data_IF_883978688531
#
_entry.id   IF_883978688531
#
_cell.length_a   1.000
_cell.length_b   1.000
_cell.length_c   1.000
_cell.angle_alpha   90.00
_cell.angle_beta   90.00
_cell.angle_gamma   90.00
#
_symmetry.space_group_name_H-M   'P 1'
#
loop_
_entity.id
_entity.type
_entity.pdbx_description
1 polymer ?
#
# COMPACT_ATOMS: atom_id res chain seq x y z
N UNK A 1 -11.54 14.93 -6.49
CA UNK A 1 -10.88 13.90 -7.78
C UNK A 1 -9.87 13.52 -6.16
N UNK A 2 -9.35 12.00 -6.91
CA UNK A 2 -8.68 11.88 -6.29
C UNK A 2 -7.40 12.31 -6.38
N UNK A 3 -5.68 11.72 -5.87
CA UNK A 3 -5.03 12.06 -5.64
C UNK A 3 -3.94 11.22 -7.06
N UNK A 4 -3.61 12.00 -7.63
CA UNK A 4 -2.86 11.22 -8.80
C UNK A 4 -1.14 11.26 -8.64
N UNK A 5 -0.73 11.99 -7.90
CA UNK A 5 1.05 12.05 -7.14
C UNK A 5 0.88 11.94 -6.05
N UNK A 6 2.14 10.70 -5.63
CA UNK A 6 2.70 9.97 -4.62
C UNK A 6 3.92 10.30 -4.52
N UNK A 7 4.55 10.64 -3.12
CA UNK A 7 6.06 10.18 -2.54
C UNK A 7 5.75 8.56 -2.11
N UNK A 8 6.70 8.30 -2.54
CA UNK A 8 6.92 6.95 -1.67
C UNK A 8 7.91 6.53 -1.24
N UNK A 9 8.57 5.91 -0.31
CA UNK A 9 9.27 5.47 1.07
C UNK A 9 10.29 4.51 1.05
N UNK A 10 11.15 4.33 1.26
CA UNK A 10 11.68 2.44 1.51
C UNK A 10 11.02 2.50 3.15
N UNK A 11 10.40 2.85 3.75
CA UNK A 11 9.95 2.86 5.09
C UNK A 11 9.44 1.42 5.19
N UNK A 12 10.38 0.99 6.68
CA UNK A 12 9.93 -0.79 7.00
C UNK A 12 10.24 -1.56 6.76
N UNK A 13 10.15 -2.97 6.99
CA UNK A 13 10.03 -4.35 6.18
C UNK A 13 9.12 -4.84 5.86
N UNK A 14 9.66 -5.63 4.95
CA UNK A 14 8.72 -6.23 3.98
C UNK A 14 8.75 -7.84 3.71
N UNK A 15 8.27 -8.72 3.57
CA UNK A 15 8.38 -10.07 3.18
C UNK A 15 8.24 -10.42 1.95
N UNK A 16 9.36 -11.47 1.75
CA UNK A 16 9.57 -11.78 0.74
C UNK A 16 9.54 -13.66 0.56
N UNK A 17 7.94 -13.96 0.02
CA UNK A 17 8.54 -15.14 -0.19
C UNK A 17 9.54 -15.98 -0.94
N UNK A 18 10.76 -17.09 -0.52
CA UNK A 18 11.65 -17.50 -1.34
C UNK A 18 11.13 -18.42 -2.37
N UNK A 19 11.57 -17.95 -3.47
CA UNK A 19 11.34 -18.85 -4.54
C UNK A 19 12.36 -19.75 -5.01
N UNK A 20 12.24 -21.03 -4.76
CA UNK A 20 13.19 -22.13 -5.11
C UNK A 20 12.97 -23.70 -5.65
N UNK A 21 13.37 -23.72 -6.90
CA UNK A 21 13.09 -24.41 -8.10
C UNK A 21 11.85 -24.62 -8.16
N UNK A 22 11.59 -23.32 -9.07
CA UNK A 22 10.46 -22.81 -9.56
C UNK A 22 8.70 -22.78 -9.26
N UNK A 23 9.22 -22.60 -7.54
CA UNK A 23 7.98 -22.64 -7.06
C UNK A 23 8.10 -22.05 -5.55
N UNK A 24 7.23 -21.34 -4.56
CA UNK A 24 7.26 -20.74 -3.92
C UNK A 24 7.22 -21.60 -2.33
N UNK A 25 8.68 -21.36 -2.07
CA UNK A 25 8.46 -22.26 -0.62
C UNK A 25 7.79 -22.05 0.57
N UNK A 26 7.70 -22.58 1.90
CA UNK A 26 6.78 -21.64 3.03
C UNK A 26 8.11 -20.91 3.64
N UNK A 27 9.12 -20.94 2.98
CA UNK A 27 10.07 -19.88 4.10
C UNK A 27 9.82 -18.45 3.11
N UNK A 28 10.34 -17.41 3.95
CA UNK A 28 10.29 -16.09 3.47
C UNK A 28 11.29 -15.33 4.40
N UNK A 29 11.82 -14.30 3.64
CA UNK A 29 12.68 -13.44 4.12
C UNK A 29 12.19 -12.07 4.16
N UNK A 30 12.44 -11.78 5.72
CA UNK A 30 11.94 -9.94 6.02
C UNK A 30 13.09 -9.07 5.09
N UNK A 31 12.92 -8.21 4.90
CA UNK A 31 13.80 -7.69 4.08
C UNK A 31 13.30 -6.08 4.55
N UNK A 32 14.80 -5.41 5.00
CA UNK A 32 14.86 -3.94 5.09
C UNK A 32 14.85 -3.24 4.37
N UNK A 33 13.78 -2.01 3.47
CA UNK A 33 13.55 -2.13 2.20
C UNK A 33 14.91 -0.79 2.30
N UNK A 34 15.55 0.35 2.94
CA UNK A 34 16.19 1.26 3.35
C UNK A 34 17.42 0.76 3.26
N UNK A 35 17.84 -0.42 4.27
CA UNK A 35 18.95 -0.94 4.08
C UNK A 35 19.42 -2.01 2.21
N UNK A 36 18.36 -2.08 1.94
CA UNK A 36 18.58 -2.62 0.92
C UNK A 36 18.91 -1.61 -0.22
N UNK A 37 18.45 -0.94 -0.29
CA UNK A 37 18.83 0.76 -1.12
C UNK A 37 20.00 0.91 -0.99
N UNK A 38 20.20 0.95 0.58
CA UNK A 38 21.85 1.62 0.97
C UNK A 38 22.87 0.53 0.14
N UNK A 39 22.42 -0.60 0.78
CA UNK A 39 23.83 -1.78 0.09
C UNK A 39 24.07 -1.42 -1.55
N UNK A 40 22.79 -1.50 -2.14
CA UNK A 40 22.58 -1.21 -3.72
C UNK A 40 23.57 -0.18 -4.14
N UNK A 41 23.35 1.49 -3.26
CA UNK A 41 24.50 2.52 -4.05
C UNK A 41 25.86 2.12 -3.00
N UNK A 42 25.79 1.64 -2.32
CA UNK A 42 27.24 1.45 -1.90
C UNK A 42 28.06 0.68 -2.68
N UNK A 43 27.62 -0.56 -3.43
CA UNK A 43 28.09 -1.19 -3.98
C UNK A 43 28.52 -0.30 -5.45
N UNK A 44 28.39 1.03 -5.32
CA UNK A 44 28.64 1.91 -6.57
C UNK A 44 29.61 2.90 -6.24
N UNK A 45 30.16 4.07 -7.19
CA UNK A 45 30.62 5.06 -6.84
C UNK A 45 29.68 6.34 -6.89
N UNK A 46 28.15 6.19 -6.82
CA UNK A 46 27.67 7.05 -6.61
C UNK A 46 27.56 7.95 -5.38
N UNK A 47 27.68 9.21 -5.74
CA UNK A 47 27.37 10.06 -3.90
C UNK A 47 25.59 10.31 -3.99
N UNK A 48 24.95 9.57 -3.24
CA UNK A 48 23.67 9.21 -2.80
C UNK A 48 23.47 10.47 -1.64
N UNK A 49 24.28 11.06 -0.78
CA UNK A 49 23.58 11.68 0.48
C UNK A 49 24.13 13.09 0.34
N UNK A 50 24.22 13.73 -0.82
CA UNK A 50 23.75 15.30 -1.53
C UNK A 50 22.58 15.65 -1.86
N UNK A 51 21.85 14.47 -1.75
CA UNK A 51 20.22 14.95 -2.16
C UNK A 51 19.84 14.77 -3.74
N UNK A 52 20.74 15.09 -4.68
CA UNK A 52 20.25 15.10 -5.97
C UNK A 52 19.61 13.75 -6.84
N UNK A 53 19.00 14.03 -7.86
CA UNK A 53 18.31 13.37 -8.25
C UNK A 53 18.93 11.95 -9.03
N UNK A 54 18.95 10.81 -8.38
CA UNK A 54 19.59 9.36 -8.89
C UNK A 54 19.27 8.92 -10.35
N UNK A 55 18.47 9.04 -10.79
CA UNK A 55 17.40 8.61 -11.66
C UNK A 55 18.37 8.26 -13.01
N UNK A 56 19.41 9.57 -13.22
CA UNK A 56 20.38 8.99 -14.49
C UNK A 56 21.51 8.39 -14.01
N UNK A 57 21.92 8.53 -12.89
CA UNK A 57 22.89 7.54 -12.10
C UNK A 57 22.36 6.13 -11.87
N UNK A 58 21.40 5.78 -11.51
CA UNK A 58 20.36 4.46 -11.88
C UNK A 58 20.55 3.96 -12.98
N UNK A 59 20.63 4.56 -14.06
CA UNK A 59 20.78 3.87 -15.97
C UNK A 59 22.09 4.05 -15.73
N UNK A 60 23.14 5.02 -15.83
CA UNK A 60 24.51 4.67 -16.10
C UNK A 60 25.30 3.83 -15.03
N UNK A 61 24.79 3.43 -14.12
CA UNK A 61 26.05 2.42 -13.43
C UNK A 61 24.72 1.11 -13.44
N UNK A 62 23.92 1.02 -14.63
CA UNK A 62 23.13 0.02 -14.58
C UNK A 62 22.32 -0.87 -13.60
N UNK A 63 22.23 -0.14 -12.43
CA UNK A 63 21.79 -0.78 -10.97
C UNK A 63 19.98 -0.46 -10.98
N UNK A 64 19.18 -0.69 -12.67
CA UNK A 64 17.78 -0.12 -12.67
C UNK A 64 17.06 -1.46 -12.29
N UNK A 65 17.78 -2.91 -12.43
CA UNK A 65 16.46 -3.65 -12.05
C UNK A 65 16.68 -4.21 -10.42
N UNK A 66 17.88 -4.02 -9.69
CA UNK A 66 17.99 -3.94 -8.24
C UNK A 66 17.00 -2.74 -7.83
N UNK A 67 17.00 -1.86 -8.24
CA UNK A 67 16.30 -0.58 -7.98
C UNK A 67 14.36 -0.87 -7.78
N UNK A 68 14.18 -1.62 -8.90
CA UNK A 68 12.94 -1.90 -9.80
C UNK A 68 12.73 -3.29 -8.26
N UNK A 69 13.37 -3.82 -8.27
CA UNK A 69 12.91 -5.17 -7.01
C UNK A 69 12.82 -4.53 -5.77
N UNK A 70 13.43 -3.49 -5.39
CA UNK A 70 13.34 -2.41 -4.27
C UNK A 70 12.10 -1.79 -3.60
N UNK A 71 11.63 -1.38 -5.12
CA UNK A 71 11.00 -0.06 -5.36
C UNK A 71 9.35 -1.47 -5.70
N UNK A 72 9.44 -2.76 -6.29
CA UNK A 72 8.35 -3.49 -6.52
C UNK A 72 7.77 -3.68 -4.66
N UNK A 73 8.95 -4.31 -3.86
CA UNK A 73 8.49 -4.45 -2.38
C UNK A 73 8.39 -3.78 -1.86
N UNK A 74 8.71 -2.21 -2.06
CA UNK A 74 8.03 -1.01 -1.29
C UNK A 74 6.71 -0.62 -1.44
N UNK A 75 6.41 -0.94 -2.67
CA UNK A 75 4.54 -0.47 -2.82
C UNK A 75 3.79 -1.78 -2.48
N UNK A 76 4.53 -2.88 -1.74
CA UNK A 76 3.99 -4.20 -1.26
C UNK A 76 3.40 -3.62 0.40
N UNK A 77 2.09 -3.19 0.35
CA UNK A 77 1.29 -2.75 0.99
C UNK A 77 1.36 -4.32 2.33
N UNK A 78 0.53 -5.40 1.88
CA UNK A 78 0.08 -6.59 2.51
C UNK A 78 1.49 -7.56 2.33
N UNK A 79 1.87 -8.14 4.23
CA UNK A 79 2.93 -8.45 4.27
C UNK A 79 2.60 -9.81 5.13
N UNK A 80 2.25 -11.34 4.94
CA UNK A 80 1.98 -12.47 5.53
C UNK A 80 2.87 -13.53 5.52
N UNK A 81 3.08 -14.35 6.32
CA UNK A 81 3.90 -15.03 6.41
C UNK A 81 3.06 -16.55 5.89
N UNK A 82 3.75 -18.17 5.67
CA UNK A 82 2.88 -18.98 5.83
C UNK A 82 2.63 -19.74 6.57
N UNK A 83 1.17 -20.34 6.56
CA UNK A 83 0.67 -20.89 7.54
C UNK A 83 1.84 -21.92 8.51
N UNK A 84 3.34 -22.27 8.26
CA UNK A 84 3.75 -23.28 8.75
C UNK A 84 4.84 -22.01 9.26
N UNK A 85 5.20 -20.44 8.92
CA UNK A 85 6.03 -19.64 9.30
C UNK A 85 5.23 -19.19 10.31
N UNK A 86 4.08 -18.60 10.26
CA UNK A 86 3.65 -17.94 11.33
C UNK A 86 1.67 -17.13 10.43
N UNK A 87 0.55 -18.05 10.97
CA UNK A 87 -0.90 -18.16 10.52
C UNK A 87 -1.48 -16.73 10.80
N UNK A 88 -0.96 -16.44 11.69
CA UNK A 88 -1.88 -14.85 12.07
C UNK A 88 -0.70 -13.81 12.11
N UNK A 89 0.33 -13.77 11.21
CA UNK A 89 1.28 -12.74 10.41
C UNK A 89 0.64 -12.16 9.49
N UNK A 90 -0.20 -11.33 9.36
CA UNK A 90 -0.72 -10.43 8.18
C UNK A 90 -0.85 -9.02 8.25
N UNK A 91 0.65 -8.04 7.68
CA UNK A 91 0.80 -7.00 8.44
C UNK A 91 0.40 -6.10 7.14
N UNK A 92 -0.01 -5.08 7.48
CA UNK A 92 -0.79 -3.91 6.12
C UNK A 92 0.72 -2.98 6.76
N UNK A 93 1.60 -2.25 5.86
CA UNK A 93 2.48 -0.98 5.88
C UNK A 93 2.41 0.05 4.92
N UNK A 94 2.12 0.93 5.26
CA UNK A 94 2.07 1.56 3.90
C UNK A 94 3.31 2.49 4.01
N UNK A 95 3.71 2.33 2.43
CA UNK A 95 4.93 3.51 1.66
C UNK A 95 4.74 5.20 1.74
N UNK A 96 3.24 5.49 2.18
CA UNK A 96 3.26 6.86 1.84
C UNK A 96 2.74 7.29 3.17
N UNK A 97 3.13 8.97 3.34
CA UNK A 97 3.04 9.34 4.59
C UNK A 97 1.71 9.95 4.52
N UNK A 98 0.81 9.97 5.61
CA UNK A 98 -0.29 11.16 5.99
C UNK A 98 -0.13 12.08 5.72
N UNK A 99 -1.00 12.95 6.06
CA UNK A 99 -1.37 14.29 6.23
C UNK A 99 0.08 14.98 7.38
N UNK A 100 0.01 14.23 8.52
CA UNK A 100 0.39 14.02 9.88
C UNK A 100 2.02 13.66 9.67
N UNK A 101 2.53 13.48 8.30
CA UNK A 101 3.76 12.76 8.08
C UNK A 101 4.17 11.36 9.28
N UNK A 102 2.98 10.55 8.99
CA UNK A 102 3.19 9.67 10.02
C UNK A 102 2.70 8.26 8.55
N UNK A 103 3.92 7.03 8.59
CA UNK A 103 3.46 6.18 7.93
C UNK A 103 2.17 5.59 8.67
N UNK A 104 1.36 4.78 7.68
CA UNK A 104 -0.05 3.55 8.76
C UNK A 104 1.46 2.07 8.49
N UNK A 105 1.08 1.61 9.72
CA UNK A 105 1.62 0.41 10.36
C UNK A 105 0.67 0.08 11.30
N UNK A 106 -0.21 -1.06 10.59
CA UNK A 106 -1.43 -1.87 11.69
C UNK A 106 -0.80 -2.86 12.62
N UNK A 107 0.61 -3.25 13.00
CA UNK A 107 1.17 -2.94 13.78
C UNK A 107 1.22 -2.03 15.08
N UNK A 108 0.91 -0.74 14.92
CA UNK A 108 1.49 0.81 15.53
C UNK A 108 -0.28 0.69 15.55
N UNK A 109 -1.32 0.28 14.86
CA UNK A 109 -2.45 0.91 14.74
C UNK A 109 -3.42 0.96 15.97
N UNK A 110 -3.58 2.21 16.61
CA UNK A 110 -4.86 2.91 17.90
C UNK A 110 -6.08 1.88 17.13
N UNK A 111 -6.86 1.51 18.24
CA UNK A 111 -8.61 0.73 17.98
C UNK A 111 -9.44 1.74 16.70
N UNK A 112 -9.23 2.87 16.71
CA UNK A 112 -9.72 3.38 15.48
C UNK A 112 -9.36 3.04 13.79
N UNK A 113 -8.08 2.28 13.82
CA UNK A 113 -7.64 2.02 12.46
C UNK A 113 -7.76 0.43 12.48
N UNK A 114 -7.40 -0.16 11.27
CA UNK A 114 -7.64 -1.66 10.97
C UNK A 114 -5.86 -2.25 11.72
N UNK A 115 -5.71 -3.29 12.38
CA UNK A 115 -4.96 -3.86 13.18
C UNK A 115 -3.92 -5.08 12.36
N UNK A 116 -4.67 -5.26 11.03
CA UNK A 116 -4.43 -6.33 10.42
C UNK A 116 -4.81 -6.18 8.56
N UNK A 117 -4.48 -6.48 7.50
CA UNK A 117 -4.67 -6.41 6.18
C UNK A 117 -6.21 -7.71 6.32
N UNK A 118 -6.82 -8.20 6.75
CA UNK A 118 -7.89 -8.70 6.81
C UNK A 118 -8.95 -8.04 7.53
N UNK A 119 -8.73 -6.92 8.28
CA UNK A 119 -9.19 -5.82 9.16
C UNK A 119 -9.46 -4.84 8.39
N UNK A 120 -8.90 -4.41 7.91
CA UNK A 120 -8.60 -3.33 6.37
C UNK A 120 -9.43 -3.57 5.42
N UNK A 121 -9.29 -5.35 5.20
CA UNK A 121 -10.42 -5.73 3.86
C UNK A 121 -12.08 -5.32 4.81
N UNK A 122 -12.17 -5.74 5.94
CA UNK A 122 -13.78 -5.65 6.43
C UNK A 122 -14.41 -4.06 6.50
N UNK A 123 -13.15 -3.39 7.15
CA UNK A 123 -13.18 -1.83 7.19
C UNK A 123 -13.11 -1.43 5.82
N UNK A 124 -13.02 -1.64 4.73
CA UNK A 124 -13.51 -1.01 3.52
C UNK A 124 -14.70 -1.85 2.78
N UNK A 125 -14.95 -3.05 2.95
CA UNK A 125 -16.07 -3.15 2.57
C UNK A 125 -17.16 -2.64 3.27
N UNK A 126 -17.09 -2.01 4.42
CA UNK A 126 -18.27 -1.47 5.37
C UNK A 126 -18.46 -0.20 4.75
N UNK A 127 -17.08 0.71 4.46
CA UNK A 127 -17.25 2.19 4.06
C UNK A 127 -18.15 2.08 2.60
N UNK A 128 -17.65 1.19 1.71
CA UNK A 128 -18.57 0.92 0.52
C UNK A 128 -19.77 0.97 0.68
N UNK A 129 -20.00 -0.05 1.66
CA UNK A 129 -21.69 -0.28 2.18
C UNK A 129 -22.44 1.76 3.11
N UNK A 130 -21.29 1.84 2.98
CA UNK A 130 -21.27 3.51 3.31
C UNK A 130 -21.54 4.42 2.67
N UNK A 131 -21.21 4.57 1.50
CA UNK A 131 -21.14 5.04 0.05
C UNK A 131 -22.44 4.48 -0.08
N UNK A 132 -22.74 3.50 -0.27
CA UNK A 132 -24.11 2.95 -1.66
C UNK A 132 -25.41 4.16 -0.01
N UNK A 133 -25.40 3.83 1.15
CA UNK A 133 -26.26 4.65 2.10
C UNK A 133 -26.40 5.95 1.71
N UNK A 134 -25.34 6.89 1.65
CA UNK A 134 -25.06 8.04 0.91
C UNK A 134 -25.43 8.11 -0.63
N UNK A 135 -25.73 7.97 -1.32
CA UNK A 135 -26.27 7.19 -2.40
C UNK A 135 -28.07 7.57 -2.96
N UNK A 136 -28.40 6.53 -1.39
CA UNK A 136 -29.65 6.19 -1.14
C UNK A 136 -30.19 7.75 -0.72
N UNK A 137 -29.54 8.03 0.25
CA UNK A 137 -30.40 9.51 1.15
C UNK A 137 -30.30 10.75 -0.03
N UNK A 138 -28.80 10.65 -0.93
CA UNK A 138 -29.12 12.02 -1.87
C UNK A 138 -30.04 11.53 -3.05
N UNK A 139 -29.85 10.64 -3.44
CA UNK A 139 -30.72 10.12 -4.57
C UNK A 139 -32.03 10.16 -4.90
N UNK A 140 -32.54 9.44 -3.53
CA UNK A 140 -34.12 8.72 -3.09
C UNK A 140 -35.05 10.09 -3.39
N UNK A 141 -36.37 9.81 -3.82
CA UNK A 141 -37.15 10.29 -3.59
C UNK A 141 -39.13 9.94 -3.41
N UNK A 142 -39.81 10.09 -2.40
CA UNK A 142 -40.67 9.31 -1.92
C UNK A 142 -41.72 8.82 -2.71
N UNK A 143 -41.94 9.76 -4.25
CA UNK A 143 -42.75 9.00 -5.21
C UNK A 143 -41.66 8.78 -6.10
N UNK A 144 -40.42 8.83 -6.38
CA UNK A 144 -39.63 8.23 -7.38
C UNK A 144 -39.52 6.68 -7.10
N UNK A 145 -38.96 6.35 -8.40
CA UNK A 145 -38.01 5.22 -8.46
C UNK A 145 -36.54 5.30 -8.73
N UNK A 146 -35.93 4.99 -7.41
CA UNK A 146 -34.77 4.68 -7.54
C UNK A 146 -33.83 3.76 -8.19
N UNK A 147 -33.10 4.50 -9.23
CA UNK A 147 -32.09 3.62 -9.81
C UNK A 147 -30.75 2.78 -9.20
N UNK A 148 -30.79 1.62 -8.75
CA UNK A 148 -29.97 0.58 -8.99
C UNK A 148 -28.58 0.87 -8.98
N UNK A 149 -28.79 1.65 -10.64
CA UNK A 149 -26.72 1.74 -10.66
C UNK A 149 -26.68 3.47 -9.93
N UNK A 150 -27.34 3.84 -9.67
CA UNK A 150 -26.34 4.40 -8.42
C UNK A 150 -25.79 3.82 -7.39
N UNK A 151 -25.87 2.49 -7.04
CA UNK A 151 -25.35 1.96 -5.92
C UNK A 151 -23.93 1.14 -6.38
N UNK A 152 -23.92 1.35 -8.22
CA UNK A 152 -22.44 0.95 -8.56
C UNK A 152 -21.59 1.70 -8.37
N UNK A 153 -20.32 1.55 -7.64
CA UNK A 153 -19.21 2.38 -7.65
C UNK A 153 -18.16 1.81 -8.65
N UNK A 154 -17.51 2.78 -9.23
CA UNK A 154 -16.66 2.39 -10.18
C UNK A 154 -15.39 2.43 -9.21
N UNK A 155 -14.29 2.00 -9.68
CA UNK A 155 -12.95 1.97 -8.86
C UNK A 155 -12.34 3.70 -8.84
N UNK A 156 -12.50 4.44 -9.66
CA UNK A 156 -12.19 6.01 -9.83
C UNK A 156 -13.71 6.82 -8.76
N UNK A 157 -14.42 6.50 -8.50
CA UNK A 157 -15.50 6.77 -7.29
C UNK A 157 -14.83 6.38 -6.30
N UNK A 158 -14.63 5.34 -5.84
CA UNK A 158 -14.30 4.66 -4.69
C UNK A 158 -12.80 5.09 -4.11
N UNK A 159 -12.17 5.56 -4.76
CA UNK A 159 -10.65 6.03 -4.45
C UNK A 159 -10.66 7.67 -4.45
N UNK A 160 -11.74 8.15 -5.20
CA UNK A 160 -12.38 9.70 -4.89
C UNK A 160 -12.78 9.57 -3.34
N UNK A 161 -13.63 8.87 -3.32
CA UNK A 161 -14.45 8.85 -1.80
C UNK A 161 -13.85 8.17 -0.53
N UNK A 162 -12.54 7.79 -0.51
CA UNK A 162 -11.48 7.13 0.31
C UNK A 162 -10.41 8.04 0.96
N UNK A 163 -9.85 8.78 -0.57
CA UNK A 163 -8.66 9.62 -0.45
C UNK A 163 -9.34 11.07 0.07
N UNK A 164 -10.52 11.46 -0.08
CA UNK A 164 -11.27 12.34 0.33
C UNK A 164 -12.27 12.15 1.34
N UNK A 165 -12.18 11.20 1.99
CA UNK A 165 -12.92 11.10 3.09
C UNK A 165 -13.98 11.37 3.60
N UNK A 166 -14.98 11.86 2.07
CA UNK A 166 -16.04 12.08 1.79
C UNK A 166 -17.19 10.73 2.63
N UNK A 167 -16.53 10.32 3.60
CA UNK A 167 -17.75 9.54 4.34
C UNK A 167 -17.63 9.92 5.08
N UNK A 168 -17.26 11.43 6.00
CA UNK A 168 -17.21 12.34 7.04
C UNK A 168 -18.32 12.95 6.31
#
# INVERSE_FOLDING_TARGET
MSKSSWSVYTYGVRIKRRFVNGRFSNESDTIDITKDMEKTLEMTDINWRDGHDLRQDIIDYEIVQHIFEIFRLTVQMRNSLSELEDRDYDRLISPVLNENNIFYDSAKAGDALPKDADANGAYCIALKGLYEIKQITENWKEDGKFSRDKLKISNKDWFDFIQNKRYL
#
